data_IF_181484691021
#
_entry.id   IF_181484691021
#
_cell.length_a   1.000
_cell.length_b   1.000
_cell.length_c   1.000
_cell.angle_alpha   90.00
_cell.angle_beta   90.00
_cell.angle_gamma   90.00
#
_symmetry.space_group_name_H-M   'P 1'
#
loop_
_entity.id
_entity.type
_entity.pdbx_description
1 polymer ?
#
# COMPACT_ATOMS: atom_id res chain seq x y z
N UNK A 1 11.45 69.06 9.63
CA UNK A 1 11.98 68.69 8.77
C UNK A 1 11.95 66.90 9.12
N UNK A 2 11.32 65.95 8.93
CA UNK A 2 11.16 64.47 9.87
C UNK A 2 11.55 63.42 8.34
N UNK A 3 12.20 63.17 8.29
CA UNK A 3 12.48 62.00 7.19
C UNK A 3 11.52 60.54 7.38
N UNK A 4 10.73 60.49 6.77
CA UNK A 4 9.82 59.17 5.88
C UNK A 4 10.92 58.35 5.48
N UNK A 5 10.97 57.01 6.36
CA UNK A 5 11.32 56.12 6.29
C UNK A 5 10.72 55.58 5.64
N UNK A 6 10.99 54.98 4.62
CA UNK A 6 9.98 54.02 3.49
C UNK A 6 10.40 52.23 3.70
N UNK A 7 9.42 51.75 4.63
CA UNK A 7 9.92 49.92 4.84
C UNK A 7 9.61 49.67 3.50
N UNK A 8 10.62 49.34 2.83
CA UNK A 8 10.67 48.18 2.02
C UNK A 8 10.21 46.65 2.07
N UNK A 9 8.90 46.56 1.70
CA UNK A 9 8.30 45.37 2.13
C UNK A 9 9.15 44.10 1.67
N UNK A 10 9.69 43.39 2.53
CA UNK A 10 10.29 41.68 2.59
C UNK A 10 9.28 41.20 2.03
N UNK A 11 9.95 41.13 0.25
CA UNK A 11 8.75 40.21 -0.44
C UNK A 11 8.57 38.49 0.51
N UNK A 12 7.70 38.36 0.85
CA UNK A 12 7.46 36.87 1.75
C UNK A 12 8.11 35.94 0.51
N UNK A 13 8.69 34.77 1.25
CA UNK A 13 9.27 33.82 0.35
C UNK A 13 8.16 32.71 -0.75
N UNK A 14 8.21 33.36 -1.62
CA UNK A 14 7.24 32.19 -2.55
C UNK A 14 7.71 30.65 -1.85
N UNK A 15 6.23 30.07 -1.60
CA UNK A 15 6.34 28.92 -0.95
C UNK A 15 6.40 28.61 -2.18
N UNK A 16 7.46 27.43 -2.81
CA UNK A 16 7.96 26.59 -4.02
C UNK A 16 6.50 25.81 -3.99
N UNK A 17 5.33 25.53 -5.18
CA UNK A 17 5.04 24.73 -4.99
C UNK A 17 5.44 23.15 -5.26
N UNK A 18 4.86 22.65 -3.87
CA UNK A 18 5.93 20.88 -4.16
C UNK A 18 5.34 20.63 -5.53
N UNK A 19 6.39 19.76 -6.31
CA UNK A 19 6.66 19.29 -6.94
C UNK A 19 5.58 18.16 -7.19
N UNK A 20 5.16 17.40 -7.99
CA UNK A 20 4.23 16.65 -8.59
C UNK A 20 4.18 15.20 -7.39
N UNK A 21 2.99 15.69 -6.61
CA UNK A 21 2.84 14.56 -5.53
C UNK A 21 3.00 12.98 -6.31
N UNK A 22 3.89 12.81 -5.81
CA UNK A 22 4.47 11.14 -5.98
C UNK A 22 3.05 10.37 -4.97
N UNK A 23 1.68 9.71 -5.90
CA UNK A 23 0.87 9.48 -5.40
C UNK A 23 0.64 8.63 -4.19
N UNK A 24 0.50 8.74 -2.76
CA UNK A 24 0.64 8.52 -1.60
C UNK A 24 0.13 6.74 -1.73
N UNK A 25 -1.09 6.69 -2.33
CA UNK A 25 -1.20 5.37 -2.65
C UNK A 25 -0.40 4.68 -3.45
N UNK A 26 0.35 4.84 -4.73
CA UNK A 26 0.89 4.50 -5.73
C UNK A 26 2.34 3.92 -4.90
N UNK A 27 3.04 4.84 -3.64
CA UNK A 27 3.78 4.60 -2.65
C UNK A 27 3.79 3.33 -2.04
N UNK A 28 2.17 3.52 -1.49
CA UNK A 28 1.76 2.15 -0.45
C UNK A 28 1.77 0.37 -1.12
N UNK A 29 1.26 0.81 -2.23
CA UNK A 29 0.97 -0.01 -3.59
C UNK A 29 2.73 -1.06 -3.52
N UNK A 30 3.61 -0.12 -4.33
CA UNK A 30 4.73 -0.51 -4.53
C UNK A 30 5.56 -0.88 -3.30
N UNK A 31 5.37 -0.27 -2.06
CA UNK A 31 6.11 -0.86 -0.50
C UNK A 31 5.23 -2.06 -0.36
N UNK A 32 4.53 -2.57 -0.16
CA UNK A 32 3.69 -4.05 -0.08
C UNK A 32 3.82 -4.98 -1.51
N UNK A 33 3.94 -4.91 -2.73
CA UNK A 33 4.07 -5.34 -3.58
C UNK A 33 5.32 -5.99 -3.18
N UNK A 34 6.37 -4.94 -3.00
CA UNK A 34 8.07 -5.21 -2.86
C UNK A 34 8.33 -6.24 -1.55
N UNK A 35 7.44 -5.65 -0.64
CA UNK A 35 7.66 -6.65 0.53
C UNK A 35 6.96 -8.20 0.35
N UNK A 36 5.99 -7.90 -0.62
CA UNK A 36 5.28 -9.83 -0.39
C UNK A 36 5.81 -10.09 -1.42
N UNK A 37 5.99 -9.37 -2.24
CA UNK A 37 7.54 -10.21 -3.33
C UNK A 37 8.33 -10.91 -3.11
N UNK A 38 9.14 -10.33 -2.01
CA UNK A 38 10.18 -10.97 -1.43
C UNK A 38 9.77 -11.98 -0.58
N UNK A 39 8.69 -11.82 0.40
CA UNK A 39 8.50 -12.91 0.80
C UNK A 39 8.03 -14.31 0.25
N UNK A 40 7.14 -13.86 -0.92
CA UNK A 40 6.59 -15.28 -1.87
C UNK A 40 7.82 -15.72 -2.60
N UNK A 41 9.16 -14.83 -2.94
CA UNK A 41 10.70 -15.63 -3.45
C UNK A 41 10.91 -16.85 -2.32
N UNK A 42 10.68 -16.22 -0.95
CA UNK A 42 11.40 -17.30 0.31
C UNK A 42 10.04 -18.42 0.29
N UNK A 43 8.73 -18.09 0.59
CA UNK A 43 7.79 -19.36 -0.07
C UNK A 43 8.01 -20.53 -0.94
N UNK A 44 8.21 -20.04 -2.38
CA UNK A 44 8.25 -20.56 -3.21
C UNK A 44 10.15 -21.37 -2.99
N UNK A 45 10.86 -20.75 -2.86
CA UNK A 45 12.19 -21.70 -2.74
C UNK A 45 12.03 -22.82 -1.55
N UNK A 46 11.77 -22.49 -0.60
CA UNK A 46 11.26 -23.45 0.55
C UNK A 46 10.42 -24.57 -0.15
N UNK A 47 9.08 -24.12 -0.93
CA UNK A 47 8.75 -24.69 -1.29
C UNK A 47 8.60 -25.99 -2.20
N UNK A 48 9.33 -25.42 -3.26
CA UNK A 48 10.53 -26.53 -4.30
C UNK A 48 11.96 -27.17 -3.40
N UNK A 49 12.53 -26.58 -2.27
CA UNK A 49 13.18 -27.65 -2.03
C UNK A 49 12.40 -29.03 -0.90
N UNK A 50 10.70 -28.89 -0.61
CA UNK A 50 10.57 -29.70 -0.16
C UNK A 50 9.40 -30.62 -0.63
N UNK A 51 8.23 -29.73 -1.76
CA UNK A 51 7.74 -30.43 -2.05
C UNK A 51 8.12 -30.26 -4.17
N UNK A 52 9.08 -29.83 -4.23
CA UNK A 52 9.37 -29.78 -5.94
C UNK A 52 8.67 -28.58 -6.73
N UNK A 53 8.38 -28.73 -7.45
CA UNK A 53 8.30 -28.32 -8.72
C UNK A 53 6.82 -27.80 -8.46
N UNK A 54 5.82 -28.78 -7.76
CA UNK A 54 4.07 -28.92 -7.52
C UNK A 54 4.67 -27.91 -5.97
N UNK A 55 4.81 -27.97 -5.43
CA UNK A 55 5.28 -27.12 -4.08
C UNK A 55 5.34 -25.54 -4.83
N UNK A 56 6.65 -25.15 -5.36
CA UNK A 56 6.78 -24.18 -6.30
C UNK A 56 5.52 -23.38 -6.62
N UNK A 57 4.87 -24.33 -7.62
CA UNK A 57 4.04 -23.46 -8.29
C UNK A 57 2.95 -22.98 -7.68
N UNK A 58 2.64 -23.94 -6.48
CA UNK A 58 1.55 -23.91 -5.70
C UNK A 58 1.67 -22.72 -4.76
N UNK A 59 3.23 -22.14 -4.17
CA UNK A 59 3.60 -21.47 -3.16
C UNK A 59 3.61 -19.96 -4.51
N UNK A 60 3.63 -19.80 -5.53
CA UNK A 60 3.64 -18.78 -6.52
C UNK A 60 1.88 -18.48 -6.77
N UNK A 61 1.50 -19.38 -6.99
CA UNK A 61 0.53 -19.40 -7.41
C UNK A 61 -0.97 -18.89 -5.95
N UNK A 62 -0.53 -19.14 -4.73
CA UNK A 62 -1.30 -18.56 -4.07
C UNK A 62 -0.51 -17.21 -3.13
N UNK A 63 0.49 -16.74 -3.27
CA UNK A 63 1.11 -15.58 -3.51
C UNK A 63 0.54 -14.58 -4.48
N UNK A 64 0.65 -15.16 -5.70
CA UNK A 64 -0.10 -14.20 -6.95
C UNK A 64 -1.16 -13.90 -6.39
N UNK A 65 -2.11 -14.62 -6.27
CA UNK A 65 -3.68 -14.44 -5.90
C UNK A 65 -4.00 -12.75 -4.67
N UNK A 66 -3.12 -13.38 -3.74
CA UNK A 66 -3.34 -12.43 -2.71
C UNK A 66 -2.69 -11.02 -3.24
N UNK A 67 -1.93 -11.00 -4.24
CA UNK A 67 -0.68 -9.51 -4.70
C UNK A 67 -2.33 -9.12 -5.72
N UNK A 68 -2.52 -9.77 -6.48
CA UNK A 68 -3.60 -9.14 -7.36
C UNK A 68 -4.86 -8.47 -6.29
N UNK A 69 -5.36 -9.48 -5.48
CA UNK A 69 -6.48 -8.86 -5.04
C UNK A 69 -6.07 -8.00 -3.61
N UNK A 70 -5.17 -8.19 -3.23
CA UNK A 70 -4.94 -6.32 -2.66
C UNK A 70 -4.05 -5.44 -3.57
N UNK A 71 -3.84 -5.45 -4.57
CA UNK A 71 -3.44 -4.41 -5.20
C UNK A 71 -4.31 -3.92 -6.08
N UNK A 72 -4.95 -4.75 -6.20
CA UNK A 72 -6.51 -4.17 -7.29
C UNK A 72 -7.40 -2.95 -6.13
N UNK A 73 -7.02 -3.45 -4.72
CA UNK A 73 -8.00 -3.10 -4.11
C UNK A 73 -7.39 -1.61 -3.36
N UNK A 74 -6.05 -1.43 -3.55
CA UNK A 74 -5.36 -0.04 -3.32
C UNK A 74 -5.70 0.65 -4.14
N UNK A 75 -5.55 0.01 -5.88
CA UNK A 75 -6.00 0.74 -6.76
C UNK A 75 -7.39 1.41 -7.05
N UNK A 76 -7.83 0.74 -6.42
CA UNK A 76 -9.64 0.90 -6.39
C UNK A 76 -9.46 2.52 -5.52
N UNK A 77 -8.66 2.21 -4.16
CA UNK A 77 -8.60 2.67 -3.03
C UNK A 77 -8.04 4.35 -3.47
N UNK A 78 -6.93 3.93 -4.48
CA UNK A 78 -6.47 5.14 -5.06
C UNK A 78 -7.48 6.26 -6.06
N UNK A 79 -8.12 4.98 -6.67
CA UNK A 79 -8.94 5.76 -7.87
C UNK A 79 -10.00 7.05 -7.12
N UNK A 80 -10.88 6.10 -6.09
CA UNK A 80 -11.69 6.86 -5.12
C UNK A 80 -11.94 8.02 -4.49
N UNK A 81 -9.96 7.66 -3.78
CA UNK A 81 -10.07 8.34 -2.98
C UNK A 81 -9.34 9.75 -3.32
N UNK A 82 -9.05 10.08 -4.33
CA UNK A 82 -9.11 11.40 -5.13
C UNK A 82 -9.82 11.90 -5.52
N UNK A 83 -11.00 11.43 -5.52
CA UNK A 83 -12.26 12.09 -6.34
C UNK A 83 -13.72 12.65 -5.31
N UNK A 84 -13.82 11.61 -3.91
CA UNK A 84 -14.91 11.48 -3.00
C UNK A 84 -14.21 11.42 -1.71
N UNK A 85 -13.36 11.70 -0.80
CA UNK A 85 -12.82 11.54 -0.02
C UNK A 85 -13.80 10.95 1.55
N UNK A 86 -15.14 11.94 1.35
CA UNK A 86 -15.97 11.06 2.21
C UNK A 86 -16.19 9.28 1.53
N UNK A 87 -16.54 9.16 0.36
CA UNK A 87 -16.97 7.95 -0.44
C UNK A 87 -15.38 6.91 -0.15
N UNK A 88 -15.02 7.43 0.69
CA UNK A 88 -13.32 6.19 0.53
C UNK A 88 -14.03 5.19 1.48
N UNK A 89 -14.30 5.69 3.06
CA UNK A 89 -14.62 4.28 3.78
C UNK A 89 -15.81 3.54 2.91
N UNK A 90 -16.77 3.90 1.75
CA UNK A 90 -18.12 2.83 1.63
C UNK A 90 -17.08 2.18 0.42
N UNK A 91 -16.02 3.10 -0.35
CA UNK A 91 -15.29 2.14 -1.35
C UNK A 91 -14.09 0.97 -0.89
N UNK A 92 -13.50 1.33 0.53
CA UNK A 92 -12.94 0.08 0.84
C UNK A 92 -14.01 -1.19 1.58
N UNK A 93 -14.94 -0.54 2.04
CA UNK A 93 -16.61 -1.42 2.25
C UNK A 93 -16.44 -2.59 1.28
N UNK A 94 -16.63 -1.77 -0.27
CA UNK A 94 -17.02 -2.43 -1.35
C UNK A 94 -16.07 -3.55 -1.68
N UNK A 95 -14.63 -2.92 -1.64
CA UNK A 95 -13.57 -3.71 -2.19
C UNK A 95 -13.47 -4.82 -0.81
N UNK A 96 -13.40 -5.06 0.23
CA UNK A 96 -13.90 -6.17 0.91
C UNK A 96 -14.58 -7.12 0.54
N UNK A 97 -15.89 -6.59 0.57
CA UNK A 97 -16.77 -7.37 -0.20
C UNK A 97 -16.74 -8.18 -1.17
N UNK A 98 -15.56 -7.64 -2.43
CA UNK A 98 -15.29 -7.93 -3.63
C UNK A 98 -14.13 -9.19 -3.66
N UNK A 99 -13.36 -8.84 -2.27
CA UNK A 99 -12.16 -9.64 -1.97
C UNK A 99 -12.43 -10.82 -1.75
N UNK A 100 -13.72 -11.22 -0.46
CA UNK A 100 -14.15 -12.02 -0.09
C UNK A 100 -14.75 -13.44 -1.02
N UNK A 101 -15.63 -12.57 -1.72
CA UNK A 101 -16.43 -13.53 -2.96
C UNK A 101 -15.24 -13.61 -3.97
N UNK A 102 -15.21 -12.67 -4.27
CA UNK A 102 -14.00 -13.16 -5.72
C UNK A 102 -13.13 -14.02 -5.38
N UNK A 103 -11.97 -14.31 -3.85
CA UNK A 103 -11.12 -14.80 -3.55
C UNK A 103 -12.22 -16.89 -3.67
N UNK A 104 -13.59 -16.52 -2.88
CA UNK A 104 -14.18 -17.73 -3.19
C UNK A 104 -14.10 -18.07 -4.39
N UNK A 105 -14.58 -17.38 -5.31
CA UNK A 105 -14.92 -17.80 -6.78
C UNK A 105 -13.51 -17.89 -7.35
N UNK A 106 -12.40 -17.02 -6.59
CA UNK A 106 -11.38 -18.06 -7.58
C UNK A 106 -10.96 -19.13 -7.36
N UNK A 107 -10.99 -19.34 -6.03
CA UNK A 107 -10.35 -20.96 -5.34
C UNK A 107 -11.62 -22.02 -5.91
N UNK A 108 -12.59 -21.21 -6.04
CA UNK A 108 -13.71 -22.25 -6.47
C UNK A 108 -13.37 -22.82 -8.09
N UNK A 109 -13.46 -21.97 -8.55
CA UNK A 109 -12.75 -22.07 -10.89
C UNK A 109 -11.45 -22.54 -10.29
N UNK A 110 -10.30 -22.30 -9.77
CA UNK A 110 -9.17 -23.07 -9.35
C UNK A 110 -9.21 -24.88 -9.29
N UNK A 111 -10.13 -24.81 -8.49
CA UNK A 111 -10.38 -26.57 -7.61
C UNK A 111 -9.78 -26.31 -7.19
N UNK A 112 -9.41 -28.01 -7.22
CA UNK A 112 -7.93 -28.48 -6.50
C UNK A 112 -7.22 -29.67 -7.72
N UNK A 113 -6.57 -28.90 -9.00
CA UNK A 113 -5.94 -30.13 -10.01
C UNK A 113 -5.12 -30.86 -9.10
N UNK A 114 -4.69 -31.69 -9.55
CA UNK A 114 -3.59 -32.93 -9.19
C UNK A 114 -2.39 -32.31 -8.77
N UNK A 115 -1.89 -31.42 -9.32
CA UNK A 115 -0.22 -31.13 -9.11
C UNK A 115 -0.37 -29.84 -8.13
N UNK A 116 -1.45 -29.12 -7.53
CA UNK A 116 -1.82 -28.20 -6.57
C UNK A 116 -1.00 -29.18 -4.97
N UNK A 117 -0.16 -28.43 -4.73
CA UNK A 117 -0.13 -28.73 -3.09
C UNK A 117 -0.98 -27.81 -2.38
N UNK A 118 -1.77 -28.22 -1.66
CA UNK A 118 -2.74 -27.39 -0.90
C UNK A 118 -2.12 -26.93 0.43
N UNK A 119 -0.40 -27.22 1.14
CA UNK A 119 0.07 -26.87 1.75
C UNK A 119 0.70 -25.56 1.70
N UNK A 120 1.40 -25.85 0.44
CA UNK A 120 2.42 -24.91 0.61
C UNK A 120 1.39 -23.41 -0.04
N UNK A 121 0.40 -24.08 -1.54
CA UNK A 121 -0.76 -22.67 -1.76
C UNK A 121 -1.26 -22.12 -0.73
N UNK A 122 -1.28 -22.70 0.71
CA UNK A 122 -2.39 -22.00 1.82
C UNK A 122 -1.05 -21.30 2.90
N UNK A 123 -0.23 -21.88 2.65
CA UNK A 123 1.49 -20.94 3.75
C UNK A 123 1.62 -19.68 2.76
N UNK A 124 1.76 -19.94 1.50
CA UNK A 124 1.78 -18.60 1.02
C UNK A 124 1.00 -17.78 0.67
N UNK A 125 -0.04 -18.14 0.48
CA UNK A 125 -0.99 -16.98 0.60
C UNK A 125 -1.34 -16.10 1.99
N UNK A 126 -1.00 -17.28 2.95
CA UNK A 126 -1.18 -16.78 4.61
C UNK A 126 0.02 -15.80 4.55
N UNK A 127 1.34 -16.51 3.92
CA UNK A 127 2.20 -15.52 4.91
C UNK A 127 2.21 -14.12 3.88
N UNK A 128 1.60 -14.07 2.45
CA UNK A 128 1.58 -12.95 1.61
C UNK A 128 0.31 -12.32 2.12
N UNK A 129 -0.82 -12.69 2.92
CA UNK A 129 -1.59 -11.32 3.25
C UNK A 129 -1.13 -10.94 4.79
N UNK A 130 -0.58 -11.44 5.02
CA UNK A 130 -0.05 -11.15 6.23
C UNK A 130 1.56 -10.19 6.46
N UNK A 131 2.47 -10.49 5.56
CA UNK A 131 3.41 -9.76 4.77
C UNK A 131 2.81 -8.14 4.23
N UNK A 132 2.01 -8.50 3.37
CA UNK A 132 0.97 -7.21 3.07
C UNK A 132 0.50 -6.12 3.90
N UNK A 133 -0.58 -6.56 4.43
CA UNK A 133 -1.28 -6.13 5.44
C UNK A 133 -0.53 -5.05 6.58
N UNK A 134 1.00 -5.64 6.82
CA UNK A 134 1.99 -5.42 7.92
C UNK A 134 2.88 -4.08 7.20
N UNK A 135 3.12 -4.41 6.27
CA UNK A 135 3.80 -3.21 5.15
C UNK A 135 2.91 -2.54 4.57
N UNK A 136 1.73 -2.46 3.87
CA UNK A 136 0.44 -1.80 4.09
C UNK A 136 0.19 -0.24 5.33
N UNK A 137 -0.31 -1.16 6.37
CA UNK A 137 -0.30 -0.35 7.94
C UNK A 137 0.93 0.21 8.02
N UNK A 138 2.37 0.04 8.12
CA UNK A 138 3.27 0.86 8.22
C UNK A 138 3.64 1.84 7.38
N UNK A 139 3.45 1.59 5.73
CA UNK A 139 3.11 2.90 4.93
C UNK A 139 2.07 3.84 5.17
N UNK A 140 1.49 3.31 5.15
CA UNK A 140 0.13 4.45 5.75
C UNK A 140 0.46 5.28 7.01
N UNK A 141 1.25 4.50 8.42
CA UNK A 141 1.66 5.13 9.26
C UNK A 141 2.64 5.82 9.03
N UNK A 142 3.25 6.10 8.24
CA UNK A 142 4.84 6.63 8.24
C UNK A 142 4.19 7.99 7.29
N UNK A 143 3.01 7.81 6.55
CA UNK A 143 2.59 9.09 5.43
C UNK A 143 2.03 10.08 6.43
N UNK A 144 0.92 9.19 7.29
CA UNK A 144 0.31 10.35 8.12
C UNK A 144 1.37 11.19 9.11
N UNK A 145 2.66 10.81 9.76
CA UNK A 145 3.23 11.38 10.74
C UNK A 145 4.02 12.39 9.35
N UNK A 146 4.30 12.49 8.53
CA UNK A 146 4.44 13.51 7.08
C UNK A 146 3.97 14.27 7.01
N UNK A 147 2.36 14.29 7.38
CA UNK A 147 1.48 15.10 7.38
C UNK A 147 1.47 16.26 8.63
N UNK A 148 1.55 16.05 9.79
CA UNK A 148 1.61 16.49 10.97
C UNK A 148 2.53 17.08 11.62
N UNK A 149 3.96 16.61 10.87
CA UNK A 149 5.55 17.20 11.58
C UNK A 149 5.77 18.06 10.88
N UNK A 150 5.23 19.41 10.08
CA UNK A 150 5.59 20.39 9.87
C UNK A 150 5.83 21.50 11.44
N UNK A 151 6.71 22.09 11.70
CA UNK A 151 6.55 22.75 12.74
C UNK A 151 6.35 24.28 12.32
N UNK A 152 5.28 24.13 12.76
CA UNK A 152 5.29 26.05 12.61
C UNK A 152 6.55 26.69 13.10
N UNK A 153 7.55 27.65 12.28
CA UNK A 153 8.55 27.98 12.72
C UNK A 153 7.95 29.22 14.24
N UNK A 154 8.55 29.03 15.22
CA UNK A 154 7.71 29.34 16.59
C UNK A 154 8.25 31.03 16.49
N UNK A 155 7.57 31.92 15.79
CA UNK A 155 7.97 33.87 16.07
C UNK A 155 7.74 33.55 17.91
N UNK A 156 8.93 32.67 18.43
CA UNK A 156 9.31 33.09 19.80
C UNK A 156 9.97 34.76 20.31
N UNK A 157 9.05 35.58 19.97
CA UNK A 157 9.76 36.69 20.12
C UNK A 157 8.77 37.85 21.06
N UNK A 158 7.94 37.67 22.34
CA UNK A 158 7.73 38.47 22.72
C UNK A 158 8.01 37.98 24.59
N UNK A 159 8.45 38.82 25.35
CA UNK A 159 8.92 40.06 25.41
C UNK A 159 9.95 40.30 26.32
#
# INVERSE_FOLDING_TARGET
MNASRQRRGAAAPAVAASGPTRSPWLKILATSSAATGACSLVATLAAWLVAGSAGAASAVLGAALVMVFFGISLLIGHYVGRRNPSGAIGAFLAAYVIKVVGFGAAVFILGAPAWLDRTWFFIAAVAGVVVWQAAEVHAFSRIRHQIYADPLPGNGTEG
#
